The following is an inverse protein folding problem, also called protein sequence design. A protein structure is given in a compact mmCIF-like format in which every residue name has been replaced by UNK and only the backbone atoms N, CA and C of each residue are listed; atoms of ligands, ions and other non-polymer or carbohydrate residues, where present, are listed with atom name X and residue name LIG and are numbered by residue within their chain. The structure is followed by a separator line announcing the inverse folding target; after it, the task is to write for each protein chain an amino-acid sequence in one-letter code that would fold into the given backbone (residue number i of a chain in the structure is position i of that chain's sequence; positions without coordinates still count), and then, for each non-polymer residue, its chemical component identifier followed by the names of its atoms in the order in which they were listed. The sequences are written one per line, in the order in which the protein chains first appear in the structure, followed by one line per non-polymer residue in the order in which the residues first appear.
data_IF_937612503161
#
_entry.id   IF_937612503161
#
_cell.length_a   1.000
_cell.length_b   1.000
_cell.length_c   1.000
_cell.angle_alpha   90.00
_cell.angle_beta   90.00
_cell.angle_gamma   90.00
#
_symmetry.space_group_name_H-M   'P 1'
#
loop_
_entity.id
_entity.type
_entity.pdbx_description
1 polymer ?
#
# COMPACT_ATOMS: atom_id res chain seq x y z
N UNK A 1 17.14 -2.14 -109.24
CA UNK A 1 16.77 -0.50 -108.80
C UNK A 1 16.18 -0.82 -107.68
N UNK A 2 16.51 0.59 -107.08
CA UNK A 2 16.49 0.96 -105.51
C UNK A 2 14.39 0.89 -105.10
N UNK A 3 14.17 0.82 -104.29
CA UNK A 3 14.72 0.94 -102.58
C UNK A 3 13.63 0.38 -101.96
N UNK A 4 14.10 -0.44 -100.65
CA UNK A 4 13.92 -0.66 -99.11
C UNK A 4 12.99 0.95 -98.64
N UNK A 5 11.86 -0.11 -98.00
CA UNK A 5 11.98 -0.50 -96.67
C UNK A 5 10.57 -0.08 -95.78
N UNK A 6 9.88 -0.75 -94.71
CA UNK A 6 9.93 -1.73 -93.83
C UNK A 6 8.88 -2.34 -93.77
N UNK A 7 8.10 -3.64 -93.14
CA UNK A 7 8.69 -3.98 -91.19
C UNK A 7 7.77 -3.33 -90.97
N UNK A 8 7.19 -3.63 -89.59
CA UNK A 8 6.71 -5.13 -89.19
C UNK A 8 7.82 -5.84 -88.22
N UNK A 9 6.97 -6.38 -87.59
CA UNK A 9 5.53 -6.88 -86.49
C UNK A 9 5.88 -7.48 -85.32
N UNK A 10 4.27 -7.60 -84.79
CA UNK A 10 4.13 -8.74 -83.91
C UNK A 10 4.71 -8.76 -82.66
N UNK A 11 3.78 -8.55 -81.47
CA UNK A 11 3.70 -9.27 -80.19
C UNK A 11 4.78 -9.93 -79.42
N UNK A 12 4.64 -9.94 -77.92
CA UNK A 12 4.54 -10.41 -76.91
C UNK A 12 5.73 -11.41 -76.65
N UNK A 13 6.15 -10.99 -75.40
CA UNK A 13 6.66 -12.23 -74.07
C UNK A 13 6.92 -11.63 -73.02
N UNK A 14 6.29 -12.16 -72.43
CA UNK A 14 6.63 -11.78 -70.75
C UNK A 14 7.63 -13.03 -70.30
N UNK A 15 8.88 -12.51 -69.49
CA UNK A 15 10.19 -12.93 -69.46
C UNK A 15 10.78 -13.26 -68.27
N UNK A 16 11.04 -14.72 -67.48
CA UNK A 16 11.19 -14.86 -66.44
C UNK A 16 12.54 -14.56 -66.32
N UNK A 17 13.97 -14.55 -65.37
CA UNK A 17 15.20 -14.33 -64.85
C UNK A 17 15.50 -14.55 -63.64
N UNK A 18 16.23 -15.37 -63.28
CA UNK A 18 16.85 -15.25 -62.06
C UNK A 18 18.01 -14.86 -62.38
N UNK A 19 18.79 -14.23 -61.52
CA UNK A 19 20.33 -14.03 -61.49
C UNK A 19 20.67 -14.63 -60.42
N UNK A 20 21.97 -14.48 -59.90
CA UNK A 20 22.63 -15.33 -58.92
C UNK A 20 23.14 -14.68 -57.68
N UNK A 21 23.29 -15.40 -56.34
CA UNK A 21 23.59 -14.94 -55.54
C UNK A 21 24.79 -13.84 -55.14
N UNK A 22 25.03 -12.96 -54.44
CA UNK A 22 25.85 -11.65 -53.68
C UNK A 22 24.72 -11.89 -52.25
N UNK A 23 25.73 -12.63 -51.34
CA UNK A 23 25.11 -12.77 -49.82
C UNK A 23 25.49 -11.48 -49.25
N UNK A 24 24.47 -10.20 -49.44
CA UNK A 24 24.31 -9.23 -48.54
C UNK A 24 22.92 -9.58 -47.98
N UNK A 25 22.33 -10.68 -46.95
CA UNK A 25 22.10 -10.36 -46.23
C UNK A 25 21.81 -10.19 -45.03
N UNK A 26 21.83 -8.60 -44.83
CA UNK A 26 21.45 -7.82 -43.72
C UNK A 26 20.75 -8.92 -42.95
N UNK A 27 21.22 -9.55 -42.17
CA UNK A 27 20.69 -10.53 -40.99
C UNK A 27 20.56 -9.30 -39.92
N UNK A 28 18.95 -8.49 -40.38
CA UNK A 28 18.35 -7.96 -39.39
C UNK A 28 17.86 -9.01 -38.18
N UNK A 29 18.89 -8.87 -37.06
CA UNK A 29 18.97 -9.70 -36.00
C UNK A 29 17.78 -9.60 -35.21
N UNK A 30 17.08 -9.98 -35.35
CA UNK A 30 15.73 -9.50 -34.81
C UNK A 30 15.85 -10.46 -33.21
N UNK A 31 16.28 -10.13 -32.49
CA UNK A 31 16.59 -9.45 -31.09
C UNK A 31 15.14 -9.27 -30.54
N UNK A 32 14.27 -11.06 -30.39
CA UNK A 32 13.53 -10.22 -29.77
C UNK A 32 13.74 -9.46 -28.29
N UNK A 33 13.77 -8.14 -28.03
CA UNK A 33 13.41 -7.23 -26.89
C UNK A 33 12.90 -8.10 -26.34
N UNK A 34 13.69 -8.91 -25.31
CA UNK A 34 13.49 -9.40 -23.68
C UNK A 34 12.78 -9.04 -22.61
N UNK A 35 11.58 -9.51 -22.16
CA UNK A 35 10.69 -8.54 -21.41
C UNK A 35 11.57 -7.88 -20.18
N UNK A 36 10.39 -6.64 -19.58
CA UNK A 36 11.02 -5.98 -18.23
C UNK A 36 11.27 -7.04 -17.23
N UNK A 37 10.11 -7.90 -17.33
CA UNK A 37 10.66 -9.57 -16.16
C UNK A 37 11.82 -10.38 -16.70
N UNK A 38 11.75 -10.39 -17.90
CA UNK A 38 13.27 -11.39 -18.16
C UNK A 38 14.31 -10.98 -17.78
N UNK A 39 14.60 -9.50 -17.97
CA UNK A 39 15.62 -8.94 -17.20
C UNK A 39 16.04 -8.56 -16.18
N UNK A 40 14.69 -8.46 -15.50
CA UNK A 40 15.07 -8.23 -14.27
C UNK A 40 15.15 -9.35 -13.46
N UNK A 41 14.68 -10.92 -14.29
CA UNK A 41 15.44 -12.37 -13.64
C UNK A 41 16.14 -12.28 -14.12
N UNK A 42 16.70 -11.98 -14.78
CA UNK A 42 18.17 -12.45 -15.44
C UNK A 42 19.35 -11.40 -14.20
N UNK A 43 18.74 -10.51 -13.92
CA UNK A 43 19.74 -9.75 -13.68
C UNK A 43 19.98 -10.03 -11.93
N UNK A 44 18.75 -10.36 -11.19
CA UNK A 44 18.63 -11.39 -9.94
C UNK A 44 19.70 -12.45 -10.10
N UNK A 45 19.81 -13.28 -10.90
CA UNK A 45 20.42 -14.54 -11.24
C UNK A 45 22.11 -13.82 -11.00
N UNK A 46 22.48 -15.24 -9.96
CA UNK A 46 23.97 -15.09 -9.25
C UNK A 46 23.61 -13.85 -7.68
N UNK A 47 22.60 -13.19 -7.65
CA UNK A 47 22.58 -12.48 -6.68
C UNK A 47 21.34 -12.62 -5.07
N UNK A 48 20.75 -13.51 -5.59
CA UNK A 48 19.58 -13.68 -4.94
C UNK A 48 19.70 -15.17 -4.89
N UNK A 49 18.90 -16.28 -4.23
CA UNK A 49 19.23 -17.70 -4.26
C UNK A 49 17.93 -17.61 -5.44
N UNK A 50 17.86 -19.18 -6.03
CA UNK A 50 16.75 -18.96 -6.56
C UNK A 50 15.50 -19.71 -6.33
N UNK A 51 15.47 -20.23 -4.85
CA UNK A 51 14.43 -20.76 -4.43
C UNK A 51 14.32 -19.62 -3.46
N UNK A 52 14.24 -18.36 -3.39
CA UNK A 52 13.91 -16.87 -2.80
C UNK A 52 13.71 -16.17 -4.01
N UNK A 53 13.31 -16.41 -5.52
CA UNK A 53 12.95 -16.06 -6.73
C UNK A 53 11.56 -16.65 -7.33
N UNK A 54 10.20 -16.54 -6.77
CA UNK A 54 8.95 -17.24 -7.23
C UNK A 54 8.47 -16.74 -8.40
N UNK A 55 8.90 -16.92 -9.79
CA UNK A 55 7.86 -16.73 -11.14
C UNK A 55 6.30 -17.13 -11.15
N UNK A 56 5.44 -16.80 -11.64
CA UNK A 56 3.98 -17.09 -11.90
C UNK A 56 3.81 -18.77 -12.09
N UNK A 57 5.01 -19.31 -12.69
CA UNK A 57 5.06 -20.59 -12.80
C UNK A 57 6.08 -21.46 -11.70
N UNK A 58 6.16 -21.39 -10.40
CA UNK A 58 6.91 -21.78 -9.73
C UNK A 58 5.55 -22.20 -9.31
N UNK A 59 5.59 -23.53 -8.51
CA UNK A 59 5.03 -24.45 -7.80
C UNK A 59 4.40 -23.68 -5.96
N UNK A 60 5.28 -23.02 -5.92
CA UNK A 60 5.10 -22.56 -4.33
C UNK A 60 4.74 -20.62 -4.72
N UNK A 61 4.73 -20.21 -5.95
CA UNK A 61 4.00 -18.96 -5.83
C UNK A 61 2.91 -18.32 -5.55
N UNK A 62 1.72 -19.61 -5.46
CA UNK A 62 0.46 -19.01 -5.03
C UNK A 62 0.77 -19.07 -3.47
N UNK A 63 1.46 -20.00 -2.86
CA UNK A 63 2.02 -19.86 -1.54
C UNK A 63 2.45 -19.04 -1.00
N UNK A 64 3.61 -18.87 -1.48
CA UNK A 64 4.04 -17.11 -1.20
C UNK A 64 3.63 -16.28 -1.47
N UNK A 65 2.81 -15.96 -2.58
CA UNK A 65 1.68 -14.86 -2.64
C UNK A 65 0.49 -14.20 -1.60
N UNK A 66 0.05 -15.74 -1.10
CA UNK A 66 -0.46 -15.66 0.22
C UNK A 66 -0.17 -15.72 1.58
N UNK A 67 0.61 -16.11 1.46
CA UNK A 67 1.56 -16.37 2.88
C UNK A 67 1.30 -15.75 4.10
N UNK A 68 0.63 -14.21 3.46
CA UNK A 68 0.24 -13.40 5.07
C UNK A 68 -1.09 -12.24 4.42
N UNK A 69 -1.22 -12.56 3.71
CA UNK A 69 -2.51 -11.84 2.89
C UNK A 69 -3.41 -11.54 4.41
N UNK A 70 -3.76 -10.37 4.66
CA UNK A 70 -4.90 -10.40 5.86
C UNK A 70 -6.46 -9.78 4.87
N UNK A 71 -6.58 -9.81 3.36
CA UNK A 71 -8.20 -9.61 3.16
C UNK A 71 -7.46 -10.31 2.02
N UNK A 72 -8.75 -11.30 1.89
CA UNK A 72 -8.86 -12.28 0.76
C UNK A 72 -9.19 -11.62 -0.28
N UNK A 73 -10.64 -10.46 0.14
CA UNK A 73 -10.68 -9.38 -1.40
C UNK A 73 -9.69 -9.26 -2.54
N UNK A 74 -7.89 -8.73 -1.85
CA UNK A 74 -7.29 -9.03 -3.32
C UNK A 74 -6.84 -10.62 -3.56
N UNK A 75 -7.77 -11.30 -3.76
CA UNK A 75 -6.93 -13.33 -3.66
C UNK A 75 -7.80 -13.31 -4.86
N UNK A 76 -8.47 -12.80 -5.74
CA UNK A 76 -9.40 -12.91 -6.78
C UNK A 76 -8.38 -13.42 -8.02
N UNK A 77 -9.01 -13.54 -9.67
CA UNK A 77 -8.04 -14.03 -10.79
C UNK A 77 -8.63 -13.03 -11.32
N UNK A 78 -9.62 -11.84 -11.15
CA UNK A 78 -9.67 -10.26 -11.43
C UNK A 78 -8.61 -9.47 -11.29
N UNK A 79 -7.72 -9.60 -9.94
CA UNK A 79 -6.87 -9.37 -9.23
C UNK A 79 -5.80 -9.30 -10.28
N UNK A 80 -4.33 -7.92 -10.00
CA UNK A 80 -3.40 -7.83 -10.76
C UNK A 80 -2.35 -8.27 -9.69
N UNK A 81 -2.13 -9.59 -10.08
CA UNK A 81 -0.67 -10.07 -9.40
C UNK A 81 0.12 -9.97 -9.82
N UNK A 82 1.96 -9.99 -9.11
CA UNK A 82 2.82 -9.45 -9.10
C UNK A 82 3.45 -10.54 -10.45
N UNK A 83 4.17 -10.16 -11.26
CA UNK A 83 5.03 -11.22 -12.08
C UNK A 83 6.41 -11.80 -11.92
N UNK A 84 6.61 -11.91 -10.74
CA UNK A 84 7.51 -12.09 -9.37
C UNK A 84 7.31 -12.19 -8.22
N UNK A 85 7.98 -12.76 -6.88
CA UNK A 85 7.89 -12.72 -5.23
C UNK A 85 9.64 -13.41 -5.43
N UNK A 86 10.13 -11.56 -4.66
CA UNK A 86 11.48 -12.01 -4.15
C UNK A 86 11.71 -11.62 -2.75
N UNK A 87 11.76 -13.21 -1.90
CA UNK A 87 11.70 -13.18 -0.81
C UNK A 87 12.74 -13.01 -0.09
N UNK A 88 13.04 -11.80 0.39
CA UNK A 88 14.47 -11.69 0.48
C UNK A 88 15.03 -11.83 2.14
N UNK A 89 16.06 -12.44 2.50
CA UNK A 89 16.67 -12.79 3.61
C UNK A 89 17.43 -12.04 4.20
N UNK A 90 18.31 -11.35 3.59
CA UNK A 90 19.27 -10.07 3.61
C UNK A 90 19.43 -9.13 3.00
N UNK A 91 20.21 -7.94 3.65
CA UNK A 91 19.68 -6.72 3.00
C UNK A 91 20.59 -6.47 2.12
N UNK A 92 21.43 -7.96 1.39
CA UNK A 92 22.17 -7.33 -0.39
C UNK A 92 20.88 -7.89 -1.08
N UNK A 93 19.77 -8.36 -1.14
CA UNK A 93 18.73 -9.64 -1.65
C UNK A 93 17.65 -8.08 -2.12
N UNK A 94 17.62 -7.50 -0.82
CA UNK A 94 16.76 -5.77 -1.12
C UNK A 94 17.35 -5.25 -2.01
N UNK A 95 19.32 -4.88 -1.88
CA UNK A 95 19.56 -3.73 -3.01
C UNK A 95 19.21 -4.73 -4.06
N UNK A 96 20.08 -5.89 -4.33
CA UNK A 96 20.05 -6.46 -5.55
C UNK A 96 18.16 -6.56 -6.39
N UNK A 97 17.60 -6.72 -5.52
CA UNK A 97 16.36 -6.20 -6.58
C UNK A 97 15.81 -5.05 -6.59
N UNK A 98 16.27 -4.38 -5.90
CA UNK A 98 15.77 -2.73 -6.72
C UNK A 98 16.95 -2.03 -7.40
N UNK A 99 17.94 -2.39 -7.07
CA UNK A 99 19.16 -1.98 -8.38
C UNK A 99 18.99 -3.02 -9.79
N UNK A 100 18.22 -4.21 -9.41
CA UNK A 100 17.76 -4.91 -10.82
C UNK A 100 16.34 -4.28 -11.54
N UNK A 101 15.55 -3.86 -10.69
CA UNK A 101 14.03 -3.66 -11.22
C UNK A 101 14.05 -1.87 -11.81
N UNK A 102 15.05 -1.20 -11.00
CA UNK A 102 15.57 0.44 -11.60
C UNK A 102 15.70 -0.06 -12.68
N UNK A 103 17.04 -0.78 -13.19
CA UNK A 103 17.31 -1.12 -14.35
C UNK A 103 16.48 -1.70 -15.61
N UNK A 104 15.73 -2.88 -15.14
CA UNK A 104 14.37 -2.98 -16.15
C UNK A 104 13.52 -2.65 -16.09
N UNK A 105 13.10 -1.65 -15.70
CA UNK A 105 11.76 -1.28 -15.58
C UNK A 105 10.94 -0.99 -14.88
N UNK A 106 11.18 -2.47 -14.07
CA UNK A 106 9.91 -3.26 -13.00
C UNK A 106 9.86 -2.77 -11.81
N UNK A 107 8.66 -2.11 -11.28
CA UNK A 107 8.27 -1.64 -9.71
C UNK A 107 8.19 -2.57 -8.71
N UNK A 108 8.82 -2.20 -7.85
CA UNK A 108 8.18 -3.33 -6.65
C UNK A 108 7.12 -2.64 -5.69
N UNK A 109 6.55 -4.03 -5.21
CA UNK A 109 5.80 -3.65 -3.93
C UNK A 109 6.14 -4.03 -3.08
N UNK A 110 6.24 -3.35 -1.68
CA UNK A 110 7.42 -4.09 -0.91
C UNK A 110 6.25 -4.62 0.19
N UNK A 111 6.65 -5.98 1.09
CA UNK A 111 5.34 -6.61 2.13
C UNK A 111 6.60 -7.02 3.12
N UNK A 112 5.76 -6.54 4.39
CA UNK A 112 6.85 -6.60 5.17
C UNK A 112 5.42 -7.60 6.38
N UNK A 113 3.97 -7.71 6.01
CA UNK A 113 3.06 -8.17 6.77
C UNK A 113 1.89 -8.12 6.11
N UNK A 114 1.66 -7.80 5.26
CA UNK A 114 0.21 -7.84 4.61
C UNK A 114 -0.62 -7.18 5.45
N UNK A 115 -1.18 -6.45 5.98
CA UNK A 115 -2.00 -5.44 6.55
C UNK A 115 -2.45 -4.34 5.70
N UNK A 116 -1.93 -4.27 4.80
CA UNK A 116 -2.34 -2.57 3.63
C UNK A 116 -3.85 -3.40 3.62
N UNK A 117 -4.88 -2.12 3.99
CA UNK A 117 -6.16 -2.57 3.80
C UNK A 117 -6.58 -3.02 2.44
N UNK A 118 -5.96 -2.05 1.52
CA UNK A 118 -6.88 -2.30 0.04
C UNK A 118 -5.19 -3.58 -0.86
N UNK A 119 -4.44 -3.43 -0.20
CA UNK A 119 -3.81 -4.51 -0.66
C UNK A 119 -2.33 -4.43 -1.24
N UNK A 120 -2.39 -3.08 -1.09
CA UNK A 120 -1.20 -2.43 -2.36
C UNK A 120 0.39 -2.47 -1.72
N UNK A 121 0.95 -3.68 -0.98
CA UNK A 121 1.97 -4.28 -0.61
C UNK A 121 1.77 -5.52 -1.65
N UNK A 122 0.88 -6.08 -2.15
CA UNK A 122 1.12 -7.43 -2.69
C UNK A 122 0.47 -7.54 -4.28
N UNK A 123 -1.17 -6.57 -4.42
CA UNK A 123 -1.82 -6.46 -5.85
C UNK A 123 -0.95 -4.69 -6.39
N UNK A 124 -1.72 -4.89 -7.63
CA UNK A 124 -2.34 -3.88 -7.77
C UNK A 124 -3.64 -3.83 -8.49
N UNK A 125 -3.93 -1.79 -8.19
CA UNK A 125 -5.63 -1.77 -8.67
C UNK A 125 -5.38 -1.56 -10.16
N UNK A 126 -4.43 -0.86 -11.07
CA UNK A 126 -4.42 -1.05 -12.35
C UNK A 126 -3.45 -1.96 -13.15
N UNK A 127 -3.36 -2.39 -14.12
CA UNK A 127 -2.94 -3.06 -15.05
C UNK A 127 -1.19 -2.68 -15.28
N UNK A 128 -0.16 -3.44 -14.00
CA UNK A 128 0.82 -3.11 -14.42
C UNK A 128 1.96 -4.25 -14.28
N UNK A 129 2.95 -4.20 -14.60
CA UNK A 129 3.93 -5.22 -14.46
C UNK A 129 4.77 -4.69 -13.31
N UNK A 130 4.42 -5.44 -12.22
CA UNK A 130 5.69 -5.12 -11.10
C UNK A 130 6.10 -7.22 -10.46
N UNK A 131 6.84 -6.08 -9.52
CA UNK A 131 7.56 -7.84 -8.43
C UNK A 131 6.84 -7.73 -6.98
N UNK A 132 6.97 -8.38 -6.27
CA UNK A 132 6.67 -8.21 -4.63
C UNK A 132 8.45 -8.44 -4.48
N UNK A 133 8.44 -7.02 -3.15
CA UNK A 133 9.56 -7.53 -2.49
C UNK A 133 9.49 -8.30 -0.72
N UNK A 134 9.08 -9.31 -0.51
CA UNK A 134 8.91 -9.65 0.52
C UNK A 134 10.10 -9.91 1.40
N UNK A 135 9.88 -9.31 3.04
CA UNK A 135 10.68 -8.99 3.88
C UNK A 135 10.51 -10.43 4.86
N UNK A 136 10.34 -11.23 4.23
CA UNK A 136 9.94 -11.87 5.40
C UNK A 136 10.77 -12.41 6.19
N UNK A 137 12.00 -12.92 5.06
CA UNK A 137 13.31 -13.40 6.20
C UNK A 137 13.53 -12.64 7.20
N UNK A 138 14.22 -11.55 7.15
CA UNK A 138 14.42 -10.06 7.44
C UNK A 138 13.81 -9.52 8.58
N UNK A 139 13.19 -10.28 9.36
CA UNK A 139 12.61 -10.93 10.95
C UNK A 139 13.11 -10.70 12.69
N UNK A 140 14.28 -10.56 12.14
CA UNK A 140 15.71 -10.55 13.17
C UNK A 140 15.41 -9.44 14.71
N UNK A 141 14.61 -9.98 15.64
CA UNK A 141 14.84 -8.67 16.82
C UNK A 141 16.37 -8.89 17.56
N UNK A 142 16.13 -8.04 17.80
CA UNK A 142 17.45 -7.56 19.22
C UNK A 142 17.44 -6.93 20.19
N UNK A 143 16.81 -7.32 21.47
CA UNK A 143 16.93 -6.17 22.99
C UNK A 143 17.82 -6.37 23.81
N UNK A 144 18.41 -5.16 23.77
CA UNK A 144 19.60 -5.17 25.27
C UNK A 144 18.88 -4.32 26.16
N UNK A 145 18.83 -4.72 27.43
CA UNK A 145 18.79 -3.26 28.13
C UNK A 145 19.41 -1.75 27.79
N UNK A 146 18.48 -0.68 28.39
CA UNK A 146 19.51 1.00 28.60
C UNK A 146 19.63 1.34 27.06
N UNK A 147 19.78 1.01 25.90
CA UNK A 147 20.29 1.29 24.64
C UNK A 147 18.88 2.15 24.23
N UNK A 148 18.78 3.11 23.40
CA UNK A 148 18.24 3.72 22.18
C UNK A 148 17.99 3.14 21.16
N UNK A 149 16.94 2.32 20.78
CA UNK A 149 16.86 1.24 19.23
C UNK A 149 16.36 1.97 18.85
N UNK A 150 17.48 2.06 17.19
CA UNK A 150 16.92 2.48 16.04
C UNK A 150 16.86 1.05 15.60
N UNK A 151 14.98 0.34 15.57
CA UNK A 151 14.56 -0.28 14.85
C UNK A 151 14.88 0.42 13.39
N UNK A 152 15.31 -0.55 12.17
CA UNK A 152 15.27 -0.28 10.76
C UNK A 152 13.39 0.31 10.20
N UNK A 153 13.61 1.72 10.09
CA UNK A 153 12.16 2.05 9.86
C UNK A 153 11.32 3.47 10.88
N UNK A 154 12.00 2.52 12.24
CA UNK A 154 11.22 4.02 13.28
C UNK A 154 12.24 4.06 14.34
N UNK A 155 12.04 5.64 15.02
CA UNK A 155 12.51 5.63 16.49
C UNK A 155 11.41 5.93 16.92
N UNK A 156 11.10 4.95 18.29
CA UNK A 156 10.34 5.30 19.57
C UNK A 156 10.73 5.06 20.33
N UNK A 157 10.59 5.87 21.75
CA UNK A 157 11.19 5.68 23.28
C UNK A 157 10.05 4.66 23.73
N UNK A 158 10.30 3.47 24.08
CA UNK A 158 9.88 2.52 24.67
C UNK A 158 10.08 3.20 26.34
N UNK A 159 9.88 3.88 26.88
CA UNK A 159 9.44 3.79 28.66
C UNK A 159 8.02 2.97 28.52
N UNK A 160 7.73 2.26 29.52
CA UNK A 160 7.14 1.63 30.13
C UNK A 160 6.50 2.51 30.72
N UNK A 161 5.63 3.13 30.96
CA UNK A 161 4.83 4.10 31.51
C UNK A 161 4.16 3.53 33.12
N UNK A 162 4.23 2.50 33.96
CA UNK A 162 3.99 2.70 34.72
C UNK A 162 3.93 4.02 35.71
N UNK A 163 2.91 4.53 36.04
CA UNK A 163 2.73 5.40 36.56
C UNK A 163 2.97 5.70 38.23
N UNK A 164 3.79 4.83 38.59
CA UNK A 164 4.79 5.07 39.90
C UNK A 164 5.52 6.53 40.10
N UNK A 165 5.16 7.10 41.22
CA UNK A 165 6.24 8.20 41.72
C UNK A 165 7.27 7.22 42.34
N UNK A 166 8.43 7.65 42.43
CA UNK A 166 9.53 7.93 43.10
C UNK A 166 9.56 6.87 44.89
N UNK A 167 8.25 7.10 45.27
CA UNK A 167 7.71 7.55 46.61
C UNK A 167 6.48 6.34 46.97
N UNK A 168 6.37 6.28 45.74
CA UNK A 168 5.28 4.27 45.93
C UNK A 168 3.64 4.43 45.77
N UNK A 169 3.24 5.60 46.43
CA UNK A 169 2.01 5.91 46.69
C UNK A 169 1.26 5.68 45.33
N UNK A 170 0.11 5.33 44.98
CA UNK A 170 -0.71 5.62 43.94
C UNK A 170 -1.49 7.12 43.83
N UNK A 171 -1.45 8.39 43.03
CA UNK A 171 -2.04 9.35 43.04
C UNK A 171 -3.89 8.95 43.00
N UNK A 172 -4.69 9.71 43.83
CA UNK A 172 -5.94 10.02 43.99
C UNK A 172 -6.18 10.79 42.95
N UNK A 173 -7.20 10.29 41.82
CA UNK A 173 -7.87 10.86 40.54
C UNK A 173 -8.49 12.00 40.95
N UNK A 174 -7.65 13.17 41.19
CA UNK A 174 -8.12 14.82 41.23
C UNK A 174 -7.93 15.55 39.49
N UNK A 175 -8.36 14.62 38.75
CA UNK A 175 -8.90 15.24 37.43
C UNK A 175 -10.33 14.55 37.19
N UNK A 176 -11.49 15.21 36.85
CA UNK A 176 -13.25 14.62 36.57
C UNK A 176 -12.77 13.68 35.26
N UNK A 177 -12.89 12.67 35.82
CA UNK A 177 -12.64 11.73 34.56
C UNK A 177 -13.90 11.82 33.64
N UNK A 178 -14.11 11.88 32.51
CA UNK A 178 -15.56 11.87 31.64
C UNK A 178 -15.65 9.83 31.67
N UNK A 179 -17.09 9.59 31.83
CA UNK A 179 -17.31 8.16 32.28
C UNK A 179 -16.68 7.62 30.91
N UNK A 180 -16.56 7.87 29.87
CA UNK A 180 -15.64 7.04 28.40
C UNK A 180 -14.33 6.35 29.44
N UNK A 181 -13.87 7.15 29.98
CA UNK A 181 -12.41 7.03 29.97
C UNK A 181 -12.25 5.58 31.33
N UNK A 182 -13.73 5.26 31.91
CA UNK A 182 -13.57 4.13 32.49
C UNK A 182 -14.14 3.02 31.77
N UNK A 183 -14.42 3.33 30.50
CA UNK A 183 -15.22 2.17 29.72
C UNK A 183 -14.22 1.85 28.48
N UNK A 184 -12.83 2.02 28.63
CA UNK A 184 -11.66 1.52 27.50
C UNK A 184 -11.54 0.63 27.64
N UNK A 185 -11.87 -0.05 26.10
CA UNK A 185 -12.05 -1.58 26.05
C UNK A 185 -10.22 -1.51 25.93
N UNK A 186 -9.41 -2.62 26.22
CA UNK A 186 -8.26 -2.76 25.46
C UNK A 186 -8.48 -3.70 24.63
N UNK A 187 -8.84 -4.01 23.29
CA UNK A 187 -8.75 -4.77 22.63
C UNK A 187 -7.71 -5.20 21.92
N UNK A 188 -6.94 -6.91 22.78
CA UNK A 188 -6.52 -7.73 22.37
C UNK A 188 -7.11 -8.60 21.12
N UNK A 189 -6.64 -8.92 20.08
CA UNK A 189 -6.77 -9.66 18.76
C UNK A 189 -6.17 -10.97 19.05
N UNK A 190 -5.47 -10.50 20.12
CA UNK A 190 -5.01 -11.95 20.54
C UNK A 190 -4.78 -12.78 21.82
N UNK A 191 -4.30 -14.13 21.80
CA UNK A 191 -3.98 -14.32 23.36
C UNK A 191 -3.69 -13.70 23.91
N UNK A 192 -3.63 -13.54 24.99
CA UNK A 192 -2.76 -12.85 26.58
C UNK A 192 -1.66 -13.72 26.56
N UNK A 193 -1.12 -14.67 26.43
CA UNK A 193 -0.61 -15.65 27.07
C UNK A 193 0.87 -16.12 25.16
N UNK A 194 0.56 -15.55 24.47
CA UNK A 194 1.75 -15.46 22.97
C UNK A 194 2.86 -15.43 23.67
N UNK A 195 3.64 -15.81 23.34
CA UNK A 195 5.25 -15.88 23.70
C UNK A 195 5.82 -14.71 22.80
N UNK A 196 6.97 -13.32 23.10
CA UNK A 196 6.98 -12.24 22.15
C UNK A 196 7.54 -13.44 20.87
N UNK A 197 7.90 -14.48 20.17
CA UNK A 197 8.01 -15.15 19.28
C UNK A 197 6.64 -15.23 18.42
N UNK A 198 5.75 -15.16 19.46
CA UNK A 198 4.67 -16.04 18.36
C UNK A 198 4.09 -14.32 17.64
N UNK A 199 4.66 -12.81 18.12
CA UNK A 199 4.54 -12.20 17.44
C UNK A 199 5.31 -12.07 15.93
N UNK A 200 6.42 -12.58 16.18
CA UNK A 200 7.16 -12.90 14.42
C UNK A 200 6.28 -13.94 14.14
N UNK A 201 5.30 -14.48 13.97
CA UNK A 201 4.28 -15.49 13.35
C UNK A 201 3.82 -14.46 12.39
N UNK A 202 4.39 -14.53 11.36
CA UNK A 202 2.97 -13.84 10.11
C UNK A 202 2.11 -15.35 9.41
N UNK A 203 1.01 -15.57 9.42
CA UNK A 203 0.09 -15.82 9.14
C UNK A 203 -1.13 -15.02 8.25
N UNK A 204 -1.72 -15.49 7.07
CA UNK A 204 -2.79 -15.28 6.36
C UNK A 204 -3.98 -15.27 7.46
N UNK A 205 -4.94 -14.21 6.63
CA UNK A 205 -6.84 -14.45 7.07
C UNK A 205 -7.32 -14.83 5.73
N UNK A 206 -7.50 -15.85 5.11
CA UNK A 206 -8.51 -15.57 4.28
C UNK A 206 -9.64 -16.02 4.54
N UNK A 207 -10.25 -16.35 5.38
CA UNK A 207 -11.48 -16.30 5.77
C UNK A 207 -12.42 -15.37 6.19
N UNK A 208 -12.21 -14.39 6.22
CA UNK A 208 -12.81 -12.89 6.69
C UNK A 208 -12.49 -12.10 5.66
N UNK A 209 -13.68 -11.28 5.24
CA UNK A 209 -13.18 -10.30 4.05
C UNK A 209 -13.22 -8.80 4.94
N UNK A 210 -12.59 -7.76 4.47
CA UNK A 210 -12.72 -6.40 5.27
C UNK A 210 -12.90 -5.51 4.33
N UNK A 211 -13.40 -4.56 4.62
CA UNK A 211 -13.35 -2.65 4.79
C UNK A 211 -12.85 -1.63 5.72
N UNK A 212 -12.46 -1.08 5.60
CA UNK A 212 -12.20 0.07 6.73
C UNK A 212 -12.65 1.55 6.01
N UNK A 213 -12.81 2.33 7.14
CA UNK A 213 -12.67 3.80 6.90
C UNK A 213 -11.86 4.66 8.35
N UNK A 214 -11.57 5.75 8.16
CA UNK A 214 -11.06 6.54 8.94
C UNK A 214 -11.31 7.70 9.67
N UNK A 215 -11.57 8.46 10.73
CA UNK A 215 -12.29 10.07 11.00
C UNK A 215 -11.26 10.66 11.81
N UNK A 216 -11.09 11.57 12.20
CA UNK A 216 -10.28 12.64 13.80
C UNK A 216 -11.88 13.58 13.72
N UNK A 217 -12.08 12.93 15.38
CA UNK A 217 -13.23 14.27 15.99
C UNK A 217 -12.26 15.25 16.75
N UNK A 218 -12.61 16.76 16.79
CA UNK A 218 -11.94 17.71 17.22
C UNK A 218 -13.06 18.32 17.99
N UNK A 219 -14.62 18.08 18.24
CA UNK A 219 -15.55 18.24 18.98
C UNK A 219 -16.03 17.25 19.38
N UNK A 220 -16.81 17.68 20.57
CA UNK A 220 -17.83 16.34 21.49
C UNK A 220 -19.18 16.81 20.53
N UNK A 221 -19.26 15.26 20.08
CA UNK A 221 -20.62 15.09 19.81
C UNK A 221 -21.64 14.94 20.88
N UNK A 222 -23.10 15.39 20.88
CA UNK A 222 -24.30 15.63 21.63
C UNK A 222 -24.37 14.37 21.99
N UNK A 223 -25.10 14.14 23.09
CA UNK A 223 -25.81 12.85 23.40
C UNK A 223 -26.75 12.56 22.62
N UNK A 224 -27.61 13.12 22.11
CA UNK A 224 -28.88 12.68 21.00
C UNK A 224 -28.28 12.13 19.61
N UNK A 225 -26.99 12.66 19.17
CA UNK A 225 -25.99 12.67 18.13
C UNK A 225 -25.77 10.90 18.11
N UNK A 226 -24.98 10.94 19.55
CA UNK A 226 -24.91 9.28 19.17
C UNK A 226 -25.68 8.63 19.39
N UNK A 227 -26.59 8.69 20.61
CA UNK A 227 -28.34 7.81 20.08
C UNK A 227 -29.01 8.13 19.29
N UNK A 228 -29.25 8.70 17.88
CA UNK A 228 -29.41 8.52 16.80
C UNK A 228 -28.71 7.74 15.95
N UNK A 229 -27.32 7.71 16.25
CA UNK A 229 -26.07 7.10 15.26
C UNK A 229 -26.25 5.43 15.77
N UNK A 230 -26.34 5.41 17.14
CA UNK A 230 -26.61 4.04 17.66
C UNK A 230 -27.60 3.43 17.05
N UNK A 231 -28.95 3.98 17.08
CA UNK A 231 -30.44 3.11 17.04
C UNK A 231 -30.11 3.23 15.83
N UNK A 232 -30.06 4.27 14.43
CA UNK A 232 -29.94 4.18 13.08
C UNK A 232 -28.95 3.39 12.29
N UNK A 233 -27.77 2.78 12.68
CA UNK A 233 -26.62 2.63 12.18
C UNK A 233 -26.01 0.99 13.01
N UNK A 234 -25.73 1.21 14.24
CA UNK A 234 -24.87 0.15 15.01
C UNK A 234 -25.98 -0.79 15.39
N UNK A 235 -27.46 -0.50 15.71
CA UNK A 235 -28.18 -1.76 16.39
C UNK A 235 -28.80 -2.53 15.65
N UNK A 236 -27.85 -2.36 14.35
CA UNK A 236 -28.58 -3.47 13.10
C UNK A 236 -27.87 -4.80 12.77
N UNK A 237 -28.84 -6.13 12.78
CA UNK A 237 -28.11 -7.28 12.88
C UNK A 237 -26.95 -7.30 11.88
N UNK A 238 -26.30 -6.54 11.13
CA UNK A 238 -25.20 -7.05 10.43
C UNK A 238 -24.77 -5.38 10.33
N UNK A 239 -24.38 -4.90 11.47
CA UNK A 239 -23.42 -3.71 11.59
C UNK A 239 -22.31 -4.24 12.26
N UNK A 240 -21.32 -3.23 11.32
CA UNK A 240 -19.85 -3.46 11.36
C UNK A 240 -19.12 -2.62 12.97
N UNK A 241 -18.29 -2.22 13.42
CA UNK A 241 -17.08 -2.33 14.19
C UNK A 241 -17.10 -0.62 14.24
N UNK A 242 -17.43 0.42 14.84
CA UNK A 242 -16.89 1.46 15.50
C UNK A 242 -16.27 1.52 16.70
N UNK A 243 -14.61 1.78 16.63
CA UNK A 243 -13.61 1.86 17.40
C UNK A 243 -13.55 3.34 17.54
N UNK A 244 -13.19 3.72 19.02
CA UNK A 244 -12.62 5.30 19.26
C UNK A 244 -11.13 5.19 19.83
N UNK A 245 -10.25 5.63 19.59
CA UNK A 245 -9.04 5.95 19.98
C UNK A 245 -8.88 6.99 20.93
N UNK A 246 -9.05 6.99 21.76
CA UNK A 246 -8.82 8.69 22.60
C UNK A 246 -7.07 9.09 22.25
N UNK A 247 -7.28 10.47 22.02
CA UNK A 247 -6.00 11.19 22.23
C UNK A 247 -5.56 12.04 23.25
N UNK A 248 -4.83 13.31 22.54
CA UNK A 248 -4.20 14.25 23.80
C UNK A 248 -2.78 13.42 24.30
N UNK A 249 -2.79 13.60 25.62
CA UNK A 249 -1.84 13.19 26.38
C UNK A 249 -0.43 13.52 25.58
N UNK A 250 0.67 13.28 25.53
CA UNK A 250 2.18 13.10 25.10
C UNK A 250 1.75 13.86 23.88
N UNK A 251 0.83 13.30 22.77
CA UNK A 251 0.32 13.07 21.79
C UNK A 251 0.50 14.39 20.74
N UNK A 252 -1.33 14.59 21.88
CA UNK A 252 -1.64 15.78 21.26
C UNK A 252 -1.07 17.22 22.01
N UNK A 253 -0.50 17.24 23.13
CA UNK A 253 0.00 18.06 24.35
C UNK A 253 1.65 18.34 23.85
N UNK A 254 2.31 17.64 23.52
CA UNK A 254 3.94 18.01 23.40
C UNK A 254 4.36 17.87 22.24
N UNK A 255 4.46 17.19 21.21
CA UNK A 255 4.17 16.93 19.73
C UNK A 255 3.75 17.86 18.80
N UNK A 256 4.75 18.59 18.49
CA UNK A 256 3.95 19.52 16.94
C UNK A 256 3.61 18.79 15.83
N UNK A 257 2.50 19.18 15.25
CA UNK A 257 1.93 18.71 14.06
C UNK A 257 2.87 18.73 12.93
N UNK A 258 4.01 19.56 12.52
CA UNK A 258 5.01 19.74 11.86
C UNK A 258 6.30 18.69 11.89
N UNK A 259 5.92 17.72 13.12
CA UNK A 259 7.13 17.56 13.87
C UNK A 259 7.66 16.29 13.19
N UNK A 260 6.72 15.38 12.64
CA UNK A 260 6.81 14.20 12.31
C UNK A 260 5.32 14.07 11.02
N UNK A 261 5.76 13.29 9.67
CA UNK A 261 4.57 13.29 8.61
C UNK A 261 3.02 13.21 9.16
N UNK A 262 3.04 12.46 10.67
CA UNK A 262 1.61 12.28 10.88
C UNK A 262 1.20 13.59 11.98
N UNK A 263 0.27 13.96 11.60
CA UNK A 263 -0.30 15.76 11.85
C UNK A 263 -0.97 15.38 12.91
N UNK A 264 -2.35 14.41 13.27
CA UNK A 264 -3.57 14.93 13.95
C UNK A 264 -2.63 14.13 15.60
N UNK A 265 -2.57 15.57 16.10
CA UNK A 265 -1.81 15.99 17.28
C UNK A 265 -3.14 17.10 18.26
N UNK A 266 -2.44 18.47 18.18
CA UNK A 266 -3.17 19.13 18.96
C UNK A 266 -4.68 19.21 18.34
N UNK A 267 -5.77 19.58 19.39
CA UNK A 267 -6.98 19.45 19.73
C UNK A 267 -8.01 18.27 19.21
N UNK A 268 -7.22 17.28 19.02
CA UNK A 268 -8.04 16.00 18.37
C UNK A 268 -8.25 15.68 19.71
N UNK A 269 -9.51 14.89 20.14
CA UNK A 269 -9.97 14.37 20.84
C UNK A 269 -10.04 12.49 20.76
N UNK A 270 -10.14 12.50 19.83
CA UNK A 270 -10.11 10.53 19.70
C UNK A 270 -9.95 10.48 17.93
N UNK A 271 -9.44 9.29 17.53
CA UNK A 271 -9.45 8.97 16.23
C UNK A 271 -11.05 8.25 16.37
N UNK A 272 -11.17 7.90 14.92
CA UNK A 272 -12.26 6.51 14.97
C UNK A 272 -11.90 5.89 13.56
N UNK A 273 -11.44 4.55 14.18
CA UNK A 273 -11.65 3.12 13.32
C UNK A 273 -12.96 2.84 12.75
N UNK A 274 -13.82 2.45 11.52
CA UNK A 274 -14.75 2.36 11.20
C UNK A 274 -14.56 0.79 10.25
N UNK A 275 -15.11 -0.39 10.72
CA UNK A 275 -14.83 -1.27 10.20
C UNK A 275 -15.72 -2.03 9.76
N UNK A 276 -15.78 -3.04 8.61
CA UNK A 276 -17.14 -3.90 8.47
C UNK A 276 -16.46 -4.81 7.92
N UNK A 277 -17.07 -6.36 8.13
CA UNK A 277 -16.23 -7.43 8.25
C UNK A 277 -17.59 -8.61 7.25
N UNK A 278 -17.40 -9.60 6.37
CA UNK A 278 -17.90 -10.67 5.83
C UNK A 278 -17.12 -11.79 6.03
N UNK A 279 -17.87 -12.97 5.23
CA UNK A 279 -17.47 -14.03 5.30
C UNK A 279 -18.18 -14.65 4.13
N UNK A 280 -17.75 -15.76 3.67
CA UNK A 280 -18.24 -16.45 2.30
C UNK A 280 -17.77 -15.68 1.07
N UNK A 281 -18.48 -15.12 0.19
CA UNK A 281 -18.00 -14.16 -0.82
C UNK A 281 -18.27 -12.92 -0.70
N UNK A 282 -17.20 -12.49 -1.56
CA UNK A 282 -16.74 -10.73 -2.28
C UNK A 282 -17.61 -10.18 -3.14
N UNK A 283 -18.10 -11.24 -4.33
CA UNK A 283 -19.34 -10.56 -5.24
C UNK A 283 -20.62 -10.89 -4.96
N UNK A 284 -21.41 -11.31 -3.78
CA UNK A 284 -22.41 -11.41 -3.11
C UNK A 284 -23.16 -9.95 -2.73
N UNK A 285 -24.37 -10.74 -2.37
CA UNK A 285 -25.27 -9.21 -1.69
C UNK A 285 -24.18 -9.31 -0.23
N UNK A 286 -24.09 -9.97 0.04
CA UNK A 286 -23.47 -10.04 1.89
C UNK A 286 -22.54 -8.94 1.36
N UNK A 287 -21.57 -8.88 0.99
CA UNK A 287 -20.40 -7.85 0.53
C UNK A 287 -21.18 -6.41 0.30
N UNK A 288 -22.05 -6.67 -0.66
CA UNK A 288 -22.43 -5.27 -1.08
C UNK A 288 -23.39 -4.84 0.20
N UNK A 289 -23.97 -5.29 0.87
CA UNK A 289 -24.47 -4.48 2.25
C UNK A 289 -23.97 -4.39 3.22
N UNK A 290 -22.71 -4.80 3.68
CA UNK A 290 -21.39 -4.42 4.16
C UNK A 290 -20.80 -3.21 3.93
N UNK A 291 -20.62 -2.96 2.48
CA UNK A 291 -20.07 -1.93 2.20
C UNK A 291 -20.95 -0.32 2.12
N UNK A 292 -22.20 -0.75 1.49
CA UNK A 292 -23.46 0.05 1.70
C UNK A 292 -23.83 0.61 3.33
N UNK A 293 -23.51 -0.06 4.28
CA UNK A 293 -23.67 0.13 5.59
C UNK A 293 -22.52 0.76 6.47
N UNK A 294 -21.09 0.53 5.52
CA UNK A 294 -19.87 1.15 6.01
C UNK A 294 -19.94 2.59 4.97
N UNK A 295 -20.44 2.93 4.22
CA UNK A 295 -20.65 4.18 3.51
C UNK A 295 -21.47 5.17 4.11
N UNK A 296 -22.95 4.65 4.91
CA UNK A 296 -23.88 5.43 5.24
C UNK A 296 -23.14 5.71 6.56
N UNK A 297 -22.88 5.01 7.35
CA UNK A 297 -22.67 5.43 8.53
C UNK A 297 -20.95 6.34 8.71
N UNK A 298 -20.05 6.25 7.43
CA UNK A 298 -19.31 7.75 7.41
C UNK A 298 -20.67 8.60 6.61
N UNK A 299 -20.82 8.42 6.04
CA UNK A 299 -21.61 9.80 5.81
C UNK A 299 -22.23 10.44 7.09
N UNK A 300 -23.30 9.57 7.65
CA UNK A 300 -23.80 10.41 8.75
C UNK A 300 -22.87 11.11 9.74
N UNK A 301 -21.91 10.64 10.17
CA UNK A 301 -20.56 11.13 10.37
C UNK A 301 -19.96 11.93 9.97
N UNK A 302 -19.83 12.70 8.73
CA UNK A 302 -19.50 13.92 8.61
C UNK A 302 -19.21 15.07 8.84
N UNK A 303 -20.81 15.72 9.78
CA UNK A 303 -21.24 16.89 10.07
C UNK A 303 -20.21 16.62 11.53
N UNK A 304 -19.94 15.75 12.11
CA UNK A 304 -19.49 15.64 13.55
C UNK A 304 -17.69 15.44 13.48
N UNK A 305 -17.38 15.26 12.32
CA UNK A 305 -15.64 15.14 12.12
C UNK A 305 -14.93 15.95 12.16
N UNK A 306 -13.74 15.72 11.91
CA UNK A 306 -13.05 16.72 10.89
C UNK A 306 -13.34 17.23 9.65
N UNK A 307 -13.33 18.53 9.39
CA UNK A 307 -13.44 18.84 8.00
C UNK A 307 -12.60 20.06 7.36
N UNK A 308 -12.38 19.94 6.42
CA UNK A 308 -11.51 20.87 5.60
C UNK A 308 -9.83 21.02 6.05
N UNK A 309 -9.33 19.93 5.44
CA UNK A 309 -9.85 18.09 4.89
C UNK A 309 -10.19 17.66 6.19
N UNK A 310 -11.21 16.51 5.67
CA UNK A 310 -12.28 15.26 6.20
C UNK A 310 -10.33 14.30 6.48
N UNK A 311 -10.14 14.49 7.66
CA UNK A 311 -8.74 14.07 8.26
C UNK A 311 -9.06 11.90 8.20
N UNK A 312 -8.26 11.83 7.99
CA UNK A 312 -8.05 10.15 8.31
C UNK A 312 -6.54 9.54 8.11
N UNK A 313 -6.28 8.28 8.91
CA UNK A 313 -5.25 7.77 9.10
C UNK A 313 -4.48 7.09 7.85
N UNK A 314 -3.37 7.14 7.80
CA UNK A 314 -2.86 6.21 6.29
C UNK A 314 -2.63 4.93 6.19
N UNK A 315 -2.65 4.62 7.74
CA UNK A 315 -2.43 3.04 8.11
C UNK A 315 -4.01 2.63 7.79
N UNK A 316 -5.01 3.01 8.18
CA UNK A 316 -6.53 2.92 7.48
C UNK A 316 -6.38 2.81 6.69
N UNK A 317 -5.64 2.30 5.04
CA UNK A 317 -5.83 2.86 3.75
C UNK A 317 -7.07 2.89 3.67
N UNK A 318 -7.79 3.23 2.25
CA UNK A 318 -9.28 3.50 2.08
C UNK A 318 -8.68 4.57 0.42
N UNK A 319 -8.94 3.57 -0.27
CA UNK A 319 -9.05 4.37 -1.77
C UNK A 319 -9.83 4.98 -1.95
N UNK A 320 -11.06 5.48 -1.67
CA UNK A 320 -12.02 6.08 -1.68
C UNK A 320 -12.20 7.74 -1.63
N UNK A 321 -11.42 7.91 -0.84
CA UNK A 321 -10.78 8.93 -0.16
C UNK A 321 -9.87 9.81 -1.54
N UNK A 322 -9.47 8.86 -2.28
CA UNK A 322 -9.25 9.20 -4.31
C UNK A 322 -7.36 8.61 -4.15
N UNK A 323 -7.42 8.76 -5.49
CA UNK A 323 -6.35 7.72 -5.88
C UNK A 323 -5.44 9.13 -6.69
N UNK A 324 -3.97 8.33 -7.09
CA UNK A 324 -2.94 8.87 -7.90
C UNK A 324 -3.22 8.90 -9.52
N UNK A 325 -2.94 9.72 -10.00
CA UNK A 325 -3.37 9.33 -11.73
C UNK A 325 -1.97 9.75 -11.90
N UNK A 326 -1.31 8.94 -13.18
CA UNK A 326 0.35 8.65 -13.32
C UNK A 326 -0.04 9.63 -14.83
N UNK A 327 0.91 10.28 -14.97
CA UNK A 327 1.62 11.57 -16.25
C UNK A 327 2.73 11.63 -16.47
N UNK A 328 2.91 11.06 -17.80
CA UNK A 328 4.38 10.89 -18.36
C UNK A 328 4.84 9.88 -17.74
N UNK A 329 4.38 8.82 -16.95
CA UNK A 329 4.92 7.76 -16.06
C UNK A 329 5.04 8.19 -14.94
N UNK A 330 5.13 9.06 -14.35
CA UNK A 330 4.66 9.67 -12.79
C UNK A 330 3.58 10.26 -12.63
N UNK A 331 3.62 9.76 -11.44
CA UNK A 331 2.38 10.27 -9.90
C UNK A 331 2.16 11.77 -10.23
N UNK A 332 0.74 12.66 -10.62
CA UNK A 332 0.48 13.74 -10.55
C UNK A 332 0.26 14.45 -9.02
N UNK A 333 1.12 15.25 -8.74
CA UNK A 333 0.62 15.97 -7.33
C UNK A 333 -0.47 16.37 -7.10
N UNK A 334 -0.92 17.17 -8.04
CA UNK A 334 -2.93 17.23 -7.50
C UNK A 334 -4.11 16.60 -7.51
N UNK A 335 -3.69 15.24 -8.34
CA UNK A 335 -4.25 13.58 -8.26
C UNK A 335 -4.09 13.20 -6.85
N UNK A 336 -2.55 13.38 -6.84
CA UNK A 336 -2.12 12.68 -5.05
C UNK A 336 -2.77 13.66 -3.67
N UNK A 337 -2.61 14.93 -3.56
CA UNK A 337 -3.03 16.16 -3.25
C UNK A 337 -4.67 15.60 -2.00
N UNK A 338 -5.57 15.23 -2.86
CA UNK A 338 -7.06 14.98 -2.56
C UNK A 338 -7.17 14.09 -1.60
N UNK A 339 -6.50 13.13 -1.53
CA UNK A 339 -6.34 12.08 -0.55
C UNK A 339 -5.28 12.75 0.67
N UNK A 340 -3.84 13.16 0.03
CA UNK A 340 -2.24 13.39 0.56
C UNK A 340 -2.89 14.43 1.50
N UNK A 341 -3.60 15.51 1.65
CA UNK A 341 -4.43 16.31 2.39
C UNK A 341 -4.70 15.66 3.77
N UNK A 342 -5.47 14.64 3.51
CA UNK A 342 -6.49 14.37 4.35
C UNK A 342 -5.60 13.48 4.99
N UNK A 343 -4.18 12.65 5.06
CA UNK A 343 -3.41 12.02 5.92
C UNK A 343 -1.93 12.27 6.39
N UNK A 344 -2.25 13.99 5.59
CA UNK A 344 -0.90 14.42 6.08
C UNK A 344 -1.10 15.69 6.66
N UNK A 345 -1.97 16.59 6.02
CA UNK A 345 -2.48 18.23 5.85
C UNK A 345 -1.68 18.65 5.75
N UNK A 346 -0.53 20.22 6.33
CA UNK A 346 0.10 20.55 6.15
C UNK A 346 1.61 19.51 5.48
N UNK A 347 1.72 18.38 5.92
CA UNK A 347 2.61 18.18 5.71
C UNK A 347 3.18 17.71 4.43
N UNK A 348 1.98 17.58 3.74
CA UNK A 348 2.02 16.64 2.41
C UNK A 348 3.08 17.16 1.17
N UNK A 349 2.95 18.65 1.24
CA UNK A 349 3.66 19.40 -0.04
C UNK A 349 5.24 19.05 0.59
N UNK A 350 5.90 19.35 2.01
CA UNK A 350 6.98 18.80 2.62
C UNK A 350 7.59 17.27 2.27
N UNK A 351 6.25 16.41 2.14
CA UNK A 351 6.36 15.42 1.67
C UNK A 351 6.84 15.11 0.62
N UNK A 352 5.66 15.61 -0.32
CA UNK A 352 5.96 15.47 -1.78
C UNK A 352 7.51 16.03 -2.41
N UNK A 353 8.06 17.35 -1.64
CA UNK A 353 9.38 17.96 -2.33
C UNK A 353 10.25 16.98 -1.53
N UNK A 354 10.20 16.13 -0.69
CA UNK A 354 11.92 15.03 0.12
C UNK A 354 11.35 13.71 -0.64
N UNK A 355 9.79 13.40 -1.65
CA UNK A 355 10.04 12.49 -2.47
C UNK A 355 10.68 12.71 -4.15
N UNK A 356 10.46 14.30 -4.26
CA UNK A 356 11.01 15.06 -5.27
C UNK A 356 12.78 15.37 -5.46
N UNK A 357 13.70 15.10 -4.20
CA UNK A 357 14.61 14.86 -3.77
C UNK A 357 15.34 13.16 -4.05
N UNK A 358 14.67 12.75 -3.38
CA UNK A 358 15.23 11.25 -3.14
C UNK A 358 14.36 10.49 -4.08
N UNK A 359 13.86 10.37 -4.85
CA UNK A 359 12.86 9.11 -5.92
C UNK A 359 12.13 10.20 -6.74
N UNK A 360 13.04 11.50 -7.90
CA UNK A 360 12.41 11.84 -9.16
C UNK A 360 11.98 10.98 -9.95
N UNK A 361 12.14 10.04 -10.16
CA UNK A 361 11.76 9.15 -11.08
C UNK A 361 10.61 8.06 -11.40
N UNK A 362 9.64 8.76 -9.96
CA UNK A 362 8.71 7.94 -9.41
C UNK A 362 8.64 6.62 -9.39
N UNK A 363 9.65 5.82 -8.71
CA UNK A 363 10.16 4.65 -9.20
C UNK A 363 9.19 3.40 -7.69
N UNK A 364 9.26 3.65 -6.39
CA UNK A 364 8.71 3.50 -5.39
C UNK A 364 7.22 4.13 -5.08
N UNK A 365 6.45 3.61 -5.87
CA UNK A 365 5.28 4.18 -5.79
C UNK A 365 3.73 2.67 -5.76
N UNK A 366 2.72 3.58 -5.61
CA UNK A 366 1.48 2.88 -5.36
C UNK A 366 0.41 3.81 -5.97
N UNK A 367 -0.57 3.38 -5.50
CA UNK A 367 -2.55 4.23 -6.22
C UNK A 367 -2.53 5.44 -4.89
N UNK A 368 -1.63 5.21 -3.69
CA UNK A 368 -1.85 6.49 -2.57
C UNK A 368 -0.63 6.44 -2.60
N UNK A 369 0.80 6.94 -2.87
CA UNK A 369 2.16 7.14 -2.38
C UNK A 369 2.19 8.77 -2.78
N UNK A 370 3.00 9.07 -1.70
CA UNK A 370 3.44 10.68 -2.51
C UNK A 370 4.00 11.10 -3.32
N UNK A 371 3.42 12.36 -4.30
CA UNK A 371 4.28 12.20 -5.41
C UNK A 371 5.78 13.10 -5.57
N UNK A 372 6.64 12.59 -6.42
CA UNK A 372 7.47 13.71 -6.51
C UNK A 372 7.33 15.30 -7.09
N UNK A 373 7.15 16.29 -6.18
CA UNK A 373 6.93 17.63 -6.19
C UNK A 373 8.87 18.03 -6.67
N UNK A 374 9.14 18.09 -7.86
CA UNK A 374 9.92 18.68 -8.28
C UNK A 374 9.90 20.39 -7.98
N UNK A 375 10.75 21.01 -7.05
CA UNK A 375 10.77 22.18 -6.94
C UNK A 375 11.74 22.96 -8.15
N UNK A 376 11.63 23.78 -8.89
CA UNK A 376 12.42 25.13 -9.39
C UNK A 376 13.75 25.40 -8.60
N UNK A 377 14.80 25.07 -8.98
CA UNK A 377 16.06 25.78 -7.98
C UNK A 377 16.19 27.41 -8.04
#
# INVERSE_FOLDING_TARGET
MAATMRGGNVALAIIFLCFTCSNNVFLLRSSSASSPIDDFLRCLSGKIPAEQVFTQSSSGFMAELTSSVQNPRFVTNATVRPACIVAASDASHVQAAVRCGHRSGVRLRVRSGGHDYEGLSYRAVRAETFAVLDLAGLRAVRVRAGERYGVGGLRRHARGALLRRRDGQPRPPTATTSPCFRAMAFISLGAADVPPEGMLRRTNNLGTYVKSKSDYVRRPMGAAAWSALFADHLASNNAGVLILEPHGGVVGAVIPDMATPYPHRAGVLYNIQYGVFWWGDDEGESSAAARRWLDALYAAMEAAVSGNPREAFVNYRDLDIGENAVVGGVTEYESARRWGERYFMGNFRRLAAVKGRVDPGDYFRNEQSIPPLLQPY
#
